data_IF_639553300425
#
_entry.id   IF_639553300425
#
_cell.length_a   1.000
_cell.length_b   1.000
_cell.length_c   1.000
_cell.angle_alpha   90.00
_cell.angle_beta   90.00
_cell.angle_gamma   90.00
#
_symmetry.space_group_name_H-M   'P 1'
#
loop_
_entity.id
_entity.type
_entity.pdbx_description
1 polymer ?
#
# COMPACT_ATOMS: atom_id res chain seq x y z
N UNK A 1 -16.03 23.84 7.37
CA UNK A 1 -14.07 23.16 7.41
C UNK A 1 -13.78 24.43 6.55
N UNK A 2 -12.95 25.59 6.95
CA UNK A 2 -12.51 26.16 5.80
C UNK A 2 -11.56 26.15 5.84
N UNK A 3 -11.21 25.78 4.02
CA UNK A 3 -10.14 25.25 3.19
C UNK A 3 -8.94 26.12 3.45
N UNK A 4 -7.84 25.67 3.85
CA UNK A 4 -6.44 26.43 4.08
C UNK A 4 -6.12 27.33 2.66
N UNK A 5 -5.87 28.06 2.87
CA UNK A 5 -5.64 28.94 2.06
C UNK A 5 -4.33 28.95 0.63
N UNK A 6 -4.21 29.08 -0.04
CA UNK A 6 -3.60 28.51 -1.78
C UNK A 6 -2.29 28.33 -1.05
N UNK A 7 -1.69 29.42 -0.02
CA UNK A 7 -0.03 29.39 -0.13
C UNK A 7 0.38 28.40 0.84
N UNK A 8 -0.63 28.03 1.89
CA UNK A 8 -0.44 26.94 2.92
C UNK A 8 -0.82 25.02 1.94
N UNK A 9 -1.81 25.34 1.28
CA UNK A 9 -1.51 23.99 0.38
C UNK A 9 -0.43 23.79 -0.59
N UNK A 10 0.33 24.95 -0.97
CA UNK A 10 1.39 25.27 -2.22
C UNK A 10 2.43 24.32 -1.27
N UNK A 11 2.76 25.08 0.06
CA UNK A 11 3.76 24.90 1.16
C UNK A 11 3.32 23.32 1.34
N UNK A 12 2.45 22.67 2.08
CA UNK A 12 2.17 21.00 2.23
C UNK A 12 2.96 20.46 0.77
N UNK A 13 2.30 20.72 -0.27
CA UNK A 13 2.69 19.86 -1.79
C UNK A 13 3.65 20.11 -1.40
N UNK A 14 4.73 21.11 -1.60
CA UNK A 14 6.55 21.11 -1.98
C UNK A 14 7.07 20.55 -0.41
N UNK A 15 6.94 20.42 1.20
CA UNK A 15 7.34 19.69 1.51
C UNK A 15 6.83 18.31 1.67
N UNK A 16 6.18 17.77 1.15
CA UNK A 16 5.41 16.42 0.98
C UNK A 16 6.75 16.00 -0.29
N UNK A 17 6.16 16.53 -1.24
CA UNK A 17 7.35 15.84 -2.22
C UNK A 17 8.77 16.43 -2.00
N UNK A 18 9.18 17.16 -1.15
CA UNK A 18 10.38 17.27 -0.61
C UNK A 18 10.86 15.46 0.35
N UNK A 19 10.08 15.81 1.35
CA UNK A 19 10.03 14.49 1.98
C UNK A 19 10.24 13.26 1.33
N UNK A 20 9.11 12.74 0.34
CA UNK A 20 9.14 12.14 -0.47
C UNK A 20 10.22 11.47 -1.43
N UNK A 21 11.03 12.65 -2.47
CA UNK A 21 12.03 12.25 -3.02
C UNK A 21 13.21 12.55 -2.03
N UNK A 22 12.97 12.87 -1.19
CA UNK A 22 14.52 12.96 -0.12
C UNK A 22 15.02 11.64 0.36
N UNK A 23 13.77 11.27 1.13
CA UNK A 23 13.63 9.25 1.84
C UNK A 23 13.39 8.51 0.41
N UNK A 24 13.39 8.82 -0.71
CA UNK A 24 12.86 7.77 -1.23
C UNK A 24 14.54 7.93 -2.13
N UNK A 25 15.53 8.36 -2.25
CA UNK A 25 16.58 8.93 -2.90
C UNK A 25 17.51 8.42 -1.75
N UNK A 26 17.37 8.55 -0.59
CA UNK A 26 17.95 8.10 0.75
C UNK A 26 18.13 6.57 0.79
N UNK A 27 17.05 5.91 0.61
CA UNK A 27 17.29 4.26 0.78
C UNK A 27 17.61 3.80 -0.32
N UNK A 28 17.21 3.91 -1.78
CA UNK A 28 17.73 3.61 -2.58
C UNK A 28 18.96 4.06 -3.07
N UNK A 29 20.02 5.01 -2.77
CA UNK A 29 21.07 5.03 -2.25
C UNK A 29 21.35 4.19 -1.97
N UNK A 30 21.00 3.84 -0.34
CA UNK A 30 21.60 3.04 0.61
C UNK A 30 21.06 1.49 0.07
N UNK A 31 20.37 1.25 -0.85
CA UNK A 31 19.96 -0.79 -1.41
C UNK A 31 20.73 -0.44 -2.79
N UNK A 32 21.17 0.47 -3.13
CA UNK A 32 21.76 0.49 -4.74
C UNK A 32 20.59 1.25 -5.63
N UNK A 33 20.65 2.07 -6.26
CA UNK A 33 20.23 2.52 -7.94
C UNK A 33 19.88 1.23 -8.66
N UNK A 34 21.33 0.37 -8.89
CA UNK A 34 21.36 -0.57 -9.72
C UNK A 34 20.60 -1.49 -9.40
N UNK A 35 20.69 -2.12 -7.81
CA UNK A 35 20.06 -3.31 -7.24
C UNK A 35 18.02 -2.88 -7.45
N UNK A 36 17.40 -1.71 -6.94
CA UNK A 36 16.19 -1.37 -7.23
C UNK A 36 16.02 -1.50 -8.82
N UNK A 37 16.61 -0.92 -9.69
CA UNK A 37 16.61 -0.95 -10.92
C UNK A 37 15.89 -2.26 -11.45
N UNK A 38 17.22 -3.54 -10.88
CA UNK A 38 16.53 -5.08 -11.05
C UNK A 38 15.33 -5.31 -10.88
N UNK A 39 14.75 -4.59 -9.43
CA UNK A 39 14.10 -5.52 -8.99
C UNK A 39 12.62 -5.02 -9.58
N UNK A 40 12.81 -4.07 -9.74
CA UNK A 40 11.52 -3.51 -11.05
C UNK A 40 11.23 -3.66 -12.01
N UNK A 41 13.05 -4.31 -12.69
CA UNK A 41 12.78 -5.08 -14.18
C UNK A 41 12.42 -6.22 -13.98
N UNK A 42 11.97 -6.96 -12.96
CA UNK A 42 11.41 -8.45 -13.01
C UNK A 42 9.81 -8.47 -13.09
N UNK A 43 9.50 -6.84 -13.10
CA UNK A 43 7.85 -6.98 -13.48
C UNK A 43 7.72 -7.10 -15.31
N UNK A 44 9.09 -7.04 -15.60
CA UNK A 44 8.79 -6.91 -17.50
C UNK A 44 9.57 -8.39 -18.04
N UNK A 45 10.22 -9.41 -16.90
CA UNK A 45 10.84 -10.36 -17.27
C UNK A 45 9.38 -11.88 -17.21
N UNK A 46 9.81 -13.06 -18.20
CA UNK A 46 9.29 -13.95 -18.65
C UNK A 46 9.26 -14.49 -17.24
N UNK A 47 8.17 -14.79 -16.88
CA UNK A 47 7.86 -15.85 -15.73
C UNK A 47 8.46 -15.73 -14.11
N UNK A 48 8.13 -13.82 -14.83
CA UNK A 48 7.19 -13.38 -13.07
C UNK A 48 6.62 -13.33 -12.50
N UNK A 49 5.44 -12.94 -13.54
CA UNK A 49 3.77 -13.13 -13.35
C UNK A 49 3.39 -14.51 -12.94
N UNK A 50 3.77 -14.93 -11.95
CA UNK A 50 3.22 -16.49 -11.04
C UNK A 50 2.40 -15.60 -10.64
N UNK A 51 1.33 -17.02 -10.24
CA UNK A 51 -0.18 -16.88 -9.10
C UNK A 51 0.10 -15.97 -8.11
N UNK A 52 1.58 -16.15 -7.29
CA UNK A 52 1.69 -15.47 -6.04
C UNK A 52 2.17 -14.03 -6.32
N UNK A 53 2.74 -13.71 -6.88
CA UNK A 53 3.11 -12.30 -7.86
C UNK A 53 1.85 -11.28 -8.11
N UNK A 54 0.98 -12.18 -9.17
CA UNK A 54 -0.49 -11.43 -9.41
C UNK A 54 -1.53 -11.09 -8.37
N UNK A 55 -1.21 -12.07 -7.22
CA UNK A 55 -2.24 -11.78 -5.88
C UNK A 55 -1.43 -10.76 -5.49
N UNK A 56 -0.05 -10.81 -4.99
CA UNK A 56 0.55 -9.46 -4.76
C UNK A 56 0.10 -8.16 -5.31
N UNK A 57 0.23 -8.39 -6.12
CA UNK A 57 0.21 -7.03 -6.94
C UNK A 57 -1.55 -6.83 -7.07
N UNK A 58 -2.29 -7.56 -7.29
CA UNK A 58 -3.99 -7.04 -6.96
C UNK A 58 -4.22 -6.64 -5.15
N UNK A 59 -3.39 -7.22 -4.61
CA UNK A 59 -3.82 -6.72 -3.08
C UNK A 59 -3.35 -5.67 -2.45
N UNK A 60 -1.74 -5.33 -3.13
CA UNK A 60 -1.18 -4.03 -2.92
C UNK A 60 -2.64 -3.21 -3.58
N UNK A 61 -2.95 -2.98 -4.67
CA UNK A 61 -3.79 -2.23 -5.72
C UNK A 61 -4.97 -2.00 -4.52
N UNK A 62 -5.78 -3.11 -4.00
CA UNK A 62 -6.66 -3.08 -2.97
C UNK A 62 -6.49 -2.06 -2.11
N UNK A 63 -5.02 -2.63 -1.49
CA UNK A 63 -4.99 -1.45 -0.32
C UNK A 63 -4.55 -0.02 -0.42
N UNK A 64 -4.36 0.21 -1.87
CA UNK A 64 -4.01 1.39 -2.31
C UNK A 64 -5.59 2.35 -2.58
N UNK A 65 -6.75 1.21 -2.62
CA UNK A 65 -7.76 1.86 -3.78
C UNK A 65 -8.65 1.88 -2.02
N UNK A 66 -8.32 1.53 -0.64
CA UNK A 66 -9.10 1.72 0.48
C UNK A 66 -7.90 3.31 1.06
N UNK A 67 -6.90 3.34 0.62
CA UNK A 67 -5.79 4.54 1.50
C UNK A 67 -6.27 5.56 0.79
N UNK A 68 -6.13 5.86 -0.58
CA UNK A 68 -6.21 6.94 -1.74
C UNK A 68 -7.49 7.76 -1.12
N UNK A 69 -8.74 7.18 -1.50
CA UNK A 69 -9.92 8.10 -0.93
C UNK A 69 -9.89 8.99 0.62
N UNK A 70 -9.15 7.91 1.45
CA UNK A 70 -9.41 8.56 2.72
C UNK A 70 -7.93 9.71 3.12
N UNK A 71 -7.38 9.67 1.97
CA UNK A 71 -6.17 10.58 2.03
C UNK A 71 -6.23 12.24 1.39
N UNK A 72 -7.42 11.98 0.23
CA UNK A 72 -7.56 12.81 -0.66
C UNK A 72 -8.58 13.70 -0.68
N UNK A 73 -9.89 12.35 -0.28
CA UNK A 73 -11.21 13.43 0.03
C UNK A 73 -11.23 13.19 1.76
N UNK A 74 -10.34 12.78 2.31
CA UNK A 74 -10.86 12.70 3.74
C UNK A 74 -12.31 11.91 4.02
N UNK A 75 -12.90 10.88 2.99
CA UNK A 75 -13.16 10.02 2.72
C UNK A 75 -13.31 8.37 2.49
N UNK A 76 -13.31 7.92 3.84
CA UNK A 76 -13.51 6.51 3.82
C UNK A 76 -14.15 5.14 2.58
N UNK A 77 -14.21 4.25 1.87
CA UNK A 77 -14.70 3.96 1.20
C UNK A 77 -14.74 2.73 1.89
N UNK A 78 -15.80 2.38 2.96
CA UNK A 78 -15.90 0.93 3.90
C UNK A 78 -15.96 -0.20 3.13
N UNK A 79 -16.79 -0.17 1.94
CA UNK A 79 -17.05 -1.34 1.27
C UNK A 79 -15.89 -1.81 0.82
N UNK A 80 -14.71 -0.92 0.59
CA UNK A 80 -13.59 -1.48 0.33
C UNK A 80 -12.58 -2.02 0.89
N UNK A 81 -13.14 -1.78 2.26
CA UNK A 81 -12.02 -2.83 3.41
C UNK A 81 -12.79 -4.58 3.66
N UNK A 82 -14.22 -4.82 2.51
CA UNK A 82 -14.22 -5.99 2.69
C UNK A 82 -13.17 -6.68 1.17
N UNK A 83 -12.96 -6.13 0.40
CA UNK A 83 -12.06 -6.47 -0.43
C UNK A 83 -10.20 -7.15 0.08
N UNK A 84 -10.10 -5.90 1.06
CA UNK A 84 -8.88 -5.60 1.50
C UNK A 84 -8.72 -6.49 2.85
N UNK A 85 -9.75 -7.43 3.63
CA UNK A 85 -9.98 -8.13 4.60
C UNK A 85 -9.86 -9.91 3.82
N UNK A 86 -10.11 -10.12 2.12
CA UNK A 86 -9.93 -10.90 1.50
C UNK A 86 -8.39 -11.09 0.79
N UNK A 87 -8.03 -9.76 0.55
CA UNK A 87 -6.85 -9.94 -0.34
C UNK A 87 -5.58 -9.76 1.35
N UNK A 88 -5.89 -9.77 2.24
CA UNK A 88 -5.22 -9.91 3.03
C UNK A 88 -5.14 -11.17 3.48
N UNK A 89 -6.41 -12.08 3.43
CA UNK A 89 -5.92 -13.82 3.72
C UNK A 89 -5.38 -13.81 2.74
N UNK A 90 -5.80 -13.56 1.45
CA UNK A 90 -4.66 -13.66 0.42
C UNK A 90 -3.21 -14.11 0.56
N UNK A 91 -2.83 -12.76 1.27
CA UNK A 91 -1.35 -12.58 0.99
C UNK A 91 -0.40 -13.49 2.15
N UNK A 92 -1.34 -13.70 3.43
CA UNK A 92 -1.04 -14.39 4.18
C UNK A 92 -0.67 -15.58 3.97
N UNK A 93 -1.56 -15.92 3.02
CA UNK A 93 -0.78 -17.59 2.24
C UNK A 93 0.26 -17.28 1.41
N UNK A 94 0.22 -16.18 0.50
CA UNK A 94 1.52 -16.00 -0.62
C UNK A 94 3.00 -15.80 0.44
N UNK A 95 2.79 -14.88 1.23
CA UNK A 95 3.93 -15.16 2.52
C UNK A 95 4.59 -15.36 3.01
N UNK A 96 3.60 -17.03 3.50
CA UNK A 96 3.91 -17.76 4.24
C UNK A 96 4.59 -18.49 3.01
N UNK A 97 4.18 -18.91 1.53
CA UNK A 97 5.19 -19.97 0.91
C UNK A 97 6.59 -18.87 0.50
N UNK A 98 7.09 -17.60 0.71
CA UNK A 98 7.61 -16.96 0.64
C UNK A 98 8.89 -16.91 1.85
N UNK A 99 8.51 -17.69 2.99
CA UNK A 99 9.09 -17.71 3.94
C UNK A 99 9.07 -15.99 4.67
N UNK A 100 8.30 -15.06 4.47
CA UNK A 100 7.77 -13.60 5.07
C UNK A 100 7.83 -13.59 6.58
N UNK A 101 7.52 -14.07 7.22
CA UNK A 101 6.89 -13.65 8.77
C UNK A 101 6.44 -12.71 8.91
N UNK A 102 7.14 -11.42 9.04
CA UNK A 102 6.84 -9.86 9.13
C UNK A 102 5.40 -9.84 7.93
N UNK A 103 5.70 -10.08 6.75
CA UNK A 103 4.37 -9.94 6.01
C UNK A 103 3.41 -10.74 6.52
N UNK A 104 3.18 -11.57 6.72
CA UNK A 104 1.88 -12.53 7.24
C UNK A 104 1.74 -11.68 8.87
N UNK A 105 2.50 -11.48 9.50
CA UNK A 105 2.00 -10.55 10.93
C UNK A 105 0.90 -9.23 10.61
N UNK A 106 1.87 -8.35 9.23
CA UNK A 106 1.39 -6.96 8.76
C UNK A 106 0.13 -7.98 8.71
N UNK A 107 -0.37 -8.57 7.23
CA UNK A 107 -1.73 -8.60 6.46
C UNK A 107 -2.46 -9.17 7.82
N UNK A 108 -2.75 -10.01 9.01
CA UNK A 108 -3.31 -10.01 9.90
C UNK A 108 -3.77 -9.25 10.59
N UNK A 109 -2.68 -7.80 10.79
CA UNK A 109 -3.51 -6.50 11.56
C UNK A 109 -4.28 -6.02 10.58
N UNK A 110 -4.12 -6.38 9.05
CA UNK A 110 -5.06 -5.53 7.93
C UNK A 110 -6.16 -6.55 8.40
N UNK A 111 -6.42 -7.40 8.13
CA UNK A 111 -7.54 -7.86 8.96
C UNK A 111 -8.26 -8.03 9.88
N UNK A 112 -7.72 -7.43 11.03
CA UNK A 112 -8.10 -6.75 12.18
C UNK A 112 -9.16 -5.55 12.03
N UNK A 113 -7.94 -4.70 11.22
CA UNK A 113 -8.48 -3.06 11.07
C UNK A 113 -9.66 -3.54 10.02
N UNK A 114 -9.76 -4.15 8.72
CA UNK A 114 -10.85 -3.92 7.99
C UNK A 114 -11.76 -4.18 8.47
N UNK A 115 -11.64 -5.59 9.11
CA UNK A 115 -12.97 -6.13 10.53
C UNK A 115 -13.34 -5.01 11.46
N UNK A 116 -12.64 -3.91 11.96
CA UNK A 116 -13.47 -2.59 12.67
C UNK A 116 -14.27 -2.22 12.04
N UNK A 117 -13.22 -1.58 10.23
CA UNK A 117 -13.84 -0.50 9.87
C UNK A 117 -15.77 -1.18 9.03
N UNK A 118 -15.83 -2.65 8.94
CA UNK A 118 -16.79 -3.47 8.68
C UNK A 118 -17.46 -3.54 9.41
N UNK A 119 -17.64 -3.40 10.60
CA UNK A 119 -18.43 -3.69 11.93
C UNK A 119 -18.87 -2.05 11.88
N UNK A 120 -18.38 -1.20 12.40
CA UNK A 120 -18.81 -0.24 12.72
C UNK A 120 -19.59 0.62 11.77
N UNK A 121 -19.66 -0.32 10.69
CA UNK A 121 -20.66 0.52 9.37
C UNK A 121 -21.68 -0.47 9.45
N UNK A 122 -22.11 -1.44 9.58
CA UNK A 122 -23.28 -2.66 9.54
C UNK A 122 -23.89 -2.45 10.54
N UNK A 123 -23.29 -2.24 12.32
CA UNK A 123 -23.80 -1.73 13.37
C UNK A 123 -23.76 0.16 13.74
#
# INVERSE_FOLDING_TARGET
MRSKPLSERVLDIIISSIAFFSITAFVYFRVGYANIGNSYRLWFQEGYWVNYNIVEAGAWLAKAAVILPGLIWQKEIWQLHVITLFTSGLLIWVSERKLLPTMVAFNTLWIGLSSVVIVRNLI
#
